data_IF_360709272799
#
_entry.id   IF_360709272799
#
_cell.length_a   1.000
_cell.length_b   1.000
_cell.length_c   1.000
_cell.angle_alpha   90.00
_cell.angle_beta   90.00
_cell.angle_gamma   90.00
#
_symmetry.space_group_name_H-M   'P 1'
#
loop_
_entity.id
_entity.type
_entity.pdbx_description
1 polymer ?
#
# COMPACT_ATOMS: atom_id res chain seq x y z
N UNK A 1 -2.75 -17.95 3.89
CA UNK A 1 -1.59 -17.02 3.44
C UNK A 1 -0.78 -16.23 4.51
N UNK A 2 0.35 -15.57 4.69
CA UNK A 2 1.66 -15.47 5.18
C UNK A 2 0.96 -15.02 6.83
N UNK A 3 -0.23 -14.33 6.96
CA UNK A 3 -0.74 -13.60 7.50
C UNK A 3 -0.95 -14.56 8.67
N UNK A 4 -1.81 -16.06 8.09
CA UNK A 4 -2.36 -17.06 8.72
C UNK A 4 -1.53 -18.53 9.51
N UNK A 5 -0.05 -18.16 8.87
CA UNK A 5 1.15 -19.04 9.12
C UNK A 5 1.94 -18.34 10.24
N UNK A 6 2.17 -17.12 10.25
CA UNK A 6 2.58 -16.00 11.52
C UNK A 6 1.45 -16.45 12.67
N UNK A 7 0.50 -16.25 12.51
CA UNK A 7 -0.81 -16.26 13.74
C UNK A 7 -1.28 -18.24 14.40
N UNK A 8 -0.57 -18.92 13.30
CA UNK A 8 -0.27 -20.31 14.13
C UNK A 8 0.14 -20.74 15.65
N UNK A 9 -0.76 -20.53 16.42
CA UNK A 9 -0.75 -20.44 18.00
C UNK A 9 -1.05 -19.70 19.13
N UNK A 10 -1.50 -18.38 18.09
CA UNK A 10 -2.41 -17.59 19.28
C UNK A 10 -3.80 -17.68 19.02
N UNK A 11 -4.20 -17.87 20.38
CA UNK A 11 -5.77 -18.71 19.97
C UNK A 11 -7.09 -17.77 20.02
N UNK A 12 -6.83 -16.63 19.78
CA UNK A 12 -7.44 -15.23 19.59
C UNK A 12 -7.55 -14.59 17.96
N UNK A 13 -6.55 -15.07 17.35
CA UNK A 13 -6.42 -14.14 16.12
C UNK A 13 -7.21 -14.51 14.91
N UNK A 14 -8.23 -13.79 14.75
CA UNK A 14 -9.28 -13.66 13.93
C UNK A 14 -8.32 -13.00 12.41
N UNK A 15 -8.39 -14.32 11.49
CA UNK A 15 -7.27 -14.17 10.49
C UNK A 15 -7.67 -12.39 10.07
N UNK A 16 -6.43 -11.72 9.82
CA UNK A 16 -6.66 -10.15 9.74
C UNK A 16 -7.31 -10.29 7.83
N UNK A 17 -8.25 -9.51 8.28
CA UNK A 17 -9.02 -9.13 6.79
C UNK A 17 -8.12 -7.95 6.14
N UNK A 18 -7.51 -7.25 7.28
CA UNK A 18 -6.81 -5.80 6.61
C UNK A 18 -5.64 -6.30 7.41
N UNK A 19 -4.55 -5.75 6.88
CA UNK A 19 -3.13 -5.77 7.62
C UNK A 19 -1.42 -5.65 7.02
N UNK A 20 -0.71 -5.30 7.15
CA UNK A 20 0.53 -5.18 6.81
C UNK A 20 1.56 -5.98 7.42
N UNK A 21 2.28 -6.36 6.75
CA UNK A 21 3.58 -7.28 7.06
C UNK A 21 4.54 -6.49 6.74
N UNK A 22 5.85 -6.20 7.72
CA UNK A 22 7.17 -5.18 7.44
C UNK A 22 8.25 -6.29 7.48
N UNK A 23 8.91 -6.53 6.21
CA UNK A 23 9.71 -7.70 6.97
C UNK A 23 11.33 -6.57 6.72
N UNK A 24 12.18 -7.05 8.09
CA UNK A 24 13.10 -6.32 8.16
C UNK A 24 14.54 -7.26 8.14
N UNK A 25 15.35 -6.59 8.38
CA UNK A 25 16.59 -7.51 8.11
C UNK A 25 16.63 -8.52 9.93
N UNK A 26 15.98 -7.87 10.95
CA UNK A 26 16.18 -8.86 12.02
C UNK A 26 14.73 -9.79 12.88
N UNK A 27 13.82 -9.35 11.57
CA UNK A 27 12.35 -9.78 12.22
C UNK A 27 11.08 -9.28 11.30
N UNK A 28 10.43 -9.37 11.78
CA UNK A 28 9.15 -9.24 10.58
C UNK A 28 7.84 -8.30 12.04
N UNK A 29 7.53 -7.33 11.05
CA UNK A 29 6.41 -6.33 11.72
C UNK A 29 5.22 -6.71 11.20
N UNK A 30 3.99 -7.35 12.15
CA UNK A 30 2.64 -7.27 11.68
C UNK A 30 1.71 -6.19 11.92
N UNK A 31 1.23 -5.80 11.64
CA UNK A 31 0.10 -5.14 11.55
C UNK A 31 -1.19 -5.72 11.60
N UNK A 32 -1.84 -6.35 12.04
CA UNK A 32 -3.22 -7.11 11.99
C UNK A 32 -4.30 -6.14 11.72
N UNK A 33 -4.14 -5.01 12.10
CA UNK A 33 -5.44 -4.18 12.59
C UNK A 33 -4.75 -2.86 13.00
N UNK A 34 -6.06 -2.02 12.64
CA UNK A 34 -5.41 -0.39 12.83
C UNK A 34 -5.02 -0.01 14.29
N UNK A 35 -4.60 -0.81 15.30
CA UNK A 35 -4.38 -0.47 16.99
C UNK A 35 -3.12 -1.46 17.06
N UNK A 36 -2.68 -2.46 16.54
CA UNK A 36 -1.99 -2.98 16.76
C UNK A 36 -0.83 -3.52 15.83
N UNK A 37 0.72 -4.19 16.48
CA UNK A 37 1.12 -4.04 15.82
C UNK A 37 2.12 -5.50 16.48
N UNK A 38 2.50 -6.39 16.27
CA UNK A 38 3.56 -7.29 17.12
C UNK A 38 4.63 -7.85 16.00
N UNK A 39 5.93 -7.92 16.38
CA UNK A 39 7.49 -8.08 16.43
C UNK A 39 7.51 -9.75 16.34
N UNK A 40 8.07 -10.09 15.78
CA UNK A 40 9.02 -11.79 15.44
C UNK A 40 9.72 -11.45 15.24
N UNK A 41 10.78 -11.96 15.53
CA UNK A 41 12.47 -12.11 15.24
C UNK A 41 12.48 -13.22 13.85
N UNK A 42 13.61 -12.91 13.23
CA UNK A 42 14.10 -14.00 11.80
C UNK A 42 13.57 -15.24 11.73
N UNK A 43 13.78 -16.01 13.23
CA UNK A 43 13.23 -17.27 13.49
C UNK A 43 11.68 -17.66 13.79
N UNK A 44 10.79 -16.55 13.44
CA UNK A 44 9.27 -16.45 13.47
C UNK A 44 8.98 -16.73 14.57
N UNK A 45 9.43 -16.08 15.76
CA UNK A 45 9.32 -16.55 16.93
C UNK A 45 9.20 -14.88 17.78
N UNK A 46 7.90 -15.00 18.21
CA UNK A 46 7.02 -13.56 19.12
C UNK A 46 7.95 -13.13 19.62
N UNK A 47 8.45 -11.51 19.77
CA UNK A 47 8.87 -11.36 20.95
C UNK A 47 7.91 -10.19 21.26
N UNK A 48 7.20 -8.95 20.46
CA UNK A 48 6.70 -8.10 21.55
C UNK A 48 5.28 -7.88 20.61
N UNK A 49 4.51 -6.84 21.41
CA UNK A 49 3.15 -6.14 20.47
C UNK A 49 3.08 -5.28 21.24
N UNK A 50 2.60 -3.94 20.69
CA UNK A 50 2.45 -2.70 20.54
C UNK A 50 0.89 -2.34 20.39
N UNK A 51 0.71 -1.15 20.99
CA UNK A 51 -1.08 -0.74 20.29
C UNK A 51 -1.68 -1.44 21.59
N UNK A 52 -2.95 -0.97 21.62
CA UNK A 52 -4.15 -1.35 22.87
C UNK A 52 -4.91 -2.21 21.59
N UNK A 53 -5.59 -3.48 22.53
CA UNK A 53 -6.38 -4.29 22.20
C UNK A 53 -7.51 -3.27 21.57
N UNK A 54 -8.96 -3.95 20.64
CA UNK A 54 -10.02 -3.12 19.80
C UNK A 54 -10.58 -2.38 21.07
N UNK A 55 -10.98 -3.13 22.32
CA UNK A 55 -11.68 -2.47 23.17
C UNK A 55 -10.87 -1.15 23.98
N UNK A 56 -10.13 -0.62 23.19
CA UNK A 56 -9.05 0.27 24.15
C UNK A 56 -8.51 1.68 23.53
N UNK A 57 -9.02 1.47 21.93
CA UNK A 57 -8.63 2.41 21.22
C UNK A 57 -9.87 3.31 20.66
N UNK A 58 -10.33 4.50 21.11
CA UNK A 58 -11.59 4.71 20.52
C UNK A 58 -11.08 5.03 18.66
N UNK A 59 -11.40 4.15 17.61
CA UNK A 59 -11.43 5.09 16.39
C UNK A 59 -12.54 5.85 15.83
N UNK A 60 -13.44 5.62 16.40
CA UNK A 60 -14.82 6.02 15.62
C UNK A 60 -14.96 7.62 15.31
N UNK A 61 -13.70 7.82 16.05
CA UNK A 61 -13.46 9.43 16.21
C UNK A 61 -14.21 9.88 17.30
N UNK A 62 -14.58 10.09 18.42
CA UNK A 62 -14.97 10.40 19.82
C UNK A 62 -14.66 11.51 20.27
N UNK A 63 -14.46 12.17 21.09
CA UNK A 63 -13.84 13.68 21.48
C UNK A 63 -12.63 14.03 20.88
N UNK A 64 -11.92 12.11 21.01
CA UNK A 64 -10.05 13.05 20.57
C UNK A 64 -10.14 11.65 19.35
N UNK A 65 -10.68 12.11 18.42
CA UNK A 65 -10.71 10.68 16.69
C UNK A 65 -10.24 12.35 15.85
N UNK A 66 -10.51 11.53 14.97
CA UNK A 66 -9.10 12.31 13.83
C UNK A 66 -10.30 13.37 13.48
N UNK A 67 -11.52 13.39 13.28
CA UNK A 67 -12.30 14.38 12.91
C UNK A 67 -12.17 15.73 14.04
N UNK A 68 -11.72 15.27 15.38
CA UNK A 68 -11.88 16.26 16.40
C UNK A 68 -10.48 17.02 16.49
N UNK A 69 -9.32 15.85 15.99
CA UNK A 69 -8.26 16.71 16.16
C UNK A 69 -7.97 17.62 14.78
N UNK A 70 -8.83 17.19 13.69
CA UNK A 70 -8.77 18.14 12.53
C UNK A 70 -9.13 19.35 12.86
N UNK A 71 -10.36 19.39 13.67
CA UNK A 71 -11.27 20.30 13.83
C UNK A 71 -10.41 21.68 14.88
N UNK A 72 -9.50 20.31 16.06
CA UNK A 72 -8.73 21.44 16.76
C UNK A 72 -7.47 22.21 16.49
N UNK A 73 -6.52 21.58 14.89
CA UNK A 73 -6.16 21.77 14.56
C UNK A 73 -6.72 23.71 13.55
N UNK A 74 -7.59 23.35 12.93
CA UNK A 74 -8.16 24.60 12.39
C UNK A 74 -8.74 25.47 13.59
N UNK A 75 -8.79 25.53 14.95
CA UNK A 75 -9.32 26.27 15.95
C UNK A 75 -7.70 26.82 16.06
N UNK A 76 -6.91 26.23 16.31
CA UNK A 76 -5.46 26.60 16.70
C UNK A 76 -4.68 27.32 15.40
N UNK A 77 -5.38 27.39 14.52
CA UNK A 77 -4.74 27.81 13.24
C UNK A 77 -3.08 26.55 12.84
N UNK A 78 -2.99 25.45 13.58
CA UNK A 78 -1.59 24.65 13.38
C UNK A 78 -1.93 23.84 12.66
N UNK A 79 -1.03 23.22 12.08
CA UNK A 79 -0.92 21.74 11.61
C UNK A 79 -0.30 20.80 12.50
N UNK A 80 0.79 21.88 13.50
CA UNK A 80 1.41 20.43 14.20
C UNK A 80 0.89 19.34 14.71
N UNK A 81 -0.03 19.37 15.66
CA UNK A 81 -0.78 18.44 16.13
C UNK A 81 -1.61 17.33 15.37
N UNK A 82 -1.66 17.71 13.69
CA UNK A 82 -2.72 17.23 12.80
C UNK A 82 -2.33 15.82 12.68
N UNK A 83 -2.81 14.34 13.00
CA UNK A 83 -2.17 13.38 13.30
C UNK A 83 -2.27 12.43 11.46
N UNK A 84 -2.66 12.95 10.51
CA UNK A 84 -2.30 13.13 9.24
C UNK A 84 -2.54 14.06 8.12
N UNK A 85 -1.34 15.16 8.57
CA UNK A 85 -1.11 15.78 7.82
C UNK A 85 -1.24 15.40 6.34
N UNK A 86 -1.54 16.96 4.99
CA UNK A 86 -1.84 16.24 3.88
C UNK A 86 -0.37 16.00 3.24
N UNK A 87 0.48 16.43 3.70
CA UNK A 87 1.64 16.27 3.00
C UNK A 87 2.09 14.33 3.15
N UNK A 88 1.68 13.74 4.56
CA UNK A 88 1.98 12.23 4.73
C UNK A 88 0.91 11.75 3.72
N UNK A 89 -0.23 12.04 3.52
CA UNK A 89 -1.15 11.50 2.81
C UNK A 89 -1.11 11.67 1.27
N UNK A 90 -0.35 12.91 1.30
CA UNK A 90 0.17 13.08 -0.42
C UNK A 90 1.53 11.55 -0.51
N UNK A 91 2.19 11.82 0.16
CA UNK A 91 2.90 10.62 -0.17
C UNK A 91 2.20 9.23 -0.28
N UNK A 92 1.67 8.98 1.21
CA UNK A 92 1.21 7.35 1.09
C UNK A 92 0.02 7.37 -0.74
N UNK A 93 -0.42 8.53 -0.94
CA UNK A 93 -1.60 8.21 -1.80
C UNK A 93 -0.84 8.51 -3.63
N UNK A 94 0.39 8.79 -3.41
CA UNK A 94 1.52 9.03 -4.28
C UNK A 94 2.32 7.59 -5.03
N UNK A 95 2.10 6.45 -3.33
CA UNK A 95 2.58 4.72 -3.67
C UNK A 95 1.28 4.50 -4.58
N UNK A 96 0.25 4.55 -4.00
CA UNK A 96 -1.05 3.99 -5.16
C UNK A 96 -1.43 4.87 -6.68
N UNK A 97 -1.09 5.70 -7.08
CA UNK A 97 -1.09 6.29 -7.81
C UNK A 97 0.43 5.90 -8.76
N UNK A 98 1.53 5.99 -8.26
CA UNK A 98 2.25 5.01 -9.21
C UNK A 98 2.26 3.61 -9.63
N UNK A 99 1.73 2.95 -8.70
CA UNK A 99 1.00 1.45 -8.61
C UNK A 99 0.26 1.70 -10.47
N UNK A 100 -0.62 2.40 -9.94
CA UNK A 100 -1.85 2.88 -11.10
C UNK A 100 -1.08 3.11 -12.28
N UNK A 101 -0.71 4.01 -12.42
CA UNK A 101 0.59 4.53 -13.22
C UNK A 101 0.96 3.32 -14.17
N UNK A 102 1.76 2.63 -13.62
CA UNK A 102 2.39 0.99 -13.93
C UNK A 102 1.21 0.08 -14.30
N UNK A 103 0.39 -0.28 -13.97
CA UNK A 103 -1.22 -0.25 -14.16
C UNK A 103 -1.31 -0.54 -15.46
N UNK A 104 -1.86 0.67 -15.85
CA UNK A 104 -2.34 1.69 -16.90
C UNK A 104 -1.27 1.37 -18.15
N UNK A 105 0.04 1.45 -18.02
CA UNK A 105 0.65 1.33 -19.20
C UNK A 105 1.55 0.13 -19.24
N UNK A 106 1.04 -0.56 -18.28
CA UNK A 106 1.15 -2.36 -18.69
C UNK A 106 0.46 -3.37 -20.08
N UNK A 107 0.65 -3.85 -19.96
CA UNK A 107 0.36 -5.00 -20.92
C UNK A 107 -0.54 -6.56 -20.76
N UNK A 108 -0.92 -6.49 -21.04
CA UNK A 108 -1.99 -7.96 -20.84
C UNK A 108 -1.09 -9.45 -20.92
N UNK A 109 -0.51 -9.98 -20.27
CA UNK A 109 -0.26 -11.30 -19.93
C UNK A 109 -0.50 -12.66 -19.76
N UNK A 110 -0.04 -13.40 -19.83
CA UNK A 110 0.33 -14.85 -19.62
C UNK A 110 0.82 -15.54 -18.11
N UNK A 111 0.16 -16.53 -17.85
CA UNK A 111 0.78 -16.60 -16.90
C UNK A 111 2.59 -16.94 -16.75
N UNK A 112 2.69 -17.88 -18.09
CA UNK A 112 4.32 -18.39 -18.32
C UNK A 112 4.87 -16.54 -18.64
N UNK A 113 4.41 -15.65 -19.06
CA UNK A 113 5.01 -14.67 -19.50
C UNK A 113 5.45 -13.35 -17.83
N UNK A 114 4.51 -13.77 -17.22
CA UNK A 114 4.41 -12.78 -15.98
C UNK A 114 5.65 -13.57 -15.11
N UNK A 115 5.55 -14.72 -14.78
CA UNK A 115 6.46 -15.33 -14.45
C UNK A 115 7.86 -15.42 -14.29
N UNK A 116 8.25 -15.44 -15.72
CA UNK A 116 9.33 -14.81 -16.19
C UNK A 116 10.02 -13.55 -15.95
N UNK A 117 8.76 -12.65 -15.83
CA UNK A 117 9.38 -11.46 -15.72
C UNK A 117 9.46 -10.62 -14.76
N UNK A 118 8.72 -11.37 -13.43
CA UNK A 118 9.14 -11.14 -12.34
C UNK A 118 9.75 -11.92 -11.67
N UNK A 119 11.12 -13.03 -12.04
CA UNK A 119 11.77 -13.84 -11.45
C UNK A 119 13.13 -13.71 -10.77
N UNK A 120 13.21 -12.02 -11.19
CA UNK A 120 14.45 -11.83 -10.72
C UNK A 120 14.42 -10.66 -9.65
N UNK A 121 13.02 -10.64 -9.09
CA UNK A 121 12.21 -10.37 -7.70
C UNK A 121 11.81 -11.41 -7.01
N UNK A 122 12.41 -11.90 -5.90
CA UNK A 122 11.79 -12.97 -5.41
C UNK A 122 10.34 -12.88 -4.45
N UNK A 123 10.05 -11.40 -4.28
CA UNK A 123 8.82 -11.21 -3.56
C UNK A 123 7.81 -10.87 -4.71
N UNK A 124 7.97 -10.02 -5.86
CA UNK A 124 7.15 -10.17 -6.78
C UNK A 124 7.10 -11.90 -7.08
N UNK A 125 7.57 -12.84 -7.54
CA UNK A 125 7.58 -13.79 -7.84
C UNK A 125 6.83 -15.10 -6.88
N UNK A 126 7.30 -14.66 -5.58
CA UNK A 126 6.41 -15.08 -4.41
C UNK A 126 4.81 -14.96 -4.49
N UNK A 127 4.43 -13.40 -5.07
CA UNK A 127 3.18 -12.54 -4.49
C UNK A 127 2.33 -13.08 -5.91
N UNK A 128 3.41 -13.19 -6.81
CA UNK A 128 2.73 -13.79 -8.08
C UNK A 128 2.19 -15.33 -8.49
N UNK A 129 3.34 -15.87 -7.35
CA UNK A 129 2.62 -17.42 -7.18
C UNK A 129 1.93 -17.59 -5.97
N UNK A 130 1.72 -16.69 -5.08
CA UNK A 130 -0.10 -16.70 -4.19
C UNK A 130 -1.34 -16.53 -4.87
N UNK A 131 -1.16 -15.19 -5.84
CA UNK A 131 -2.73 -14.97 -6.52
C UNK A 131 -2.34 -15.71 -7.73
N UNK A 132 -1.66 -16.17 -8.66
CA UNK A 132 -2.20 -17.83 -9.47
C UNK A 132 -2.82 -18.61 -8.70
N UNK A 133 -2.31 -18.94 -7.65
CA UNK A 133 -2.76 -20.04 -6.98
C UNK A 133 -4.60 -19.90 -6.44
N UNK A 134 -4.50 -18.55 -6.21
CA UNK A 134 -6.07 -18.49 -5.50
C UNK A 134 -6.77 -17.94 -6.33
N UNK A 135 -6.51 -17.52 -7.88
CA UNK A 135 -7.08 -17.47 -9.05
C UNK A 135 -7.46 -18.76 -9.47
N UNK A 136 -6.67 -19.85 -9.84
CA UNK A 136 -6.76 -21.20 -10.22
C UNK A 136 -7.61 -21.77 -9.18
N UNK A 137 -7.94 -22.15 -8.07
CA UNK A 137 -8.81 -22.33 -6.81
C UNK A 137 -10.15 -21.50 -7.19
N UNK A 138 -10.54 -20.42 -7.60
CA UNK A 138 -11.87 -19.63 -7.72
C UNK A 138 -11.82 -19.94 -9.68
N UNK A 139 -11.32 -20.99 -10.18
CA UNK A 139 -11.90 -21.32 -11.67
C UNK A 139 -10.85 -19.96 -12.85
N UNK A 140 -10.26 -19.18 -12.07
CA UNK A 140 -9.62 -18.42 -13.50
C UNK A 140 -8.39 -18.87 -13.73
N UNK A 141 -8.55 -19.60 -14.85
CA UNK A 141 -7.42 -20.14 -15.57
C UNK A 141 -6.58 -18.09 -16.62
N UNK A 142 -5.11 -17.95 -15.68
CA UNK A 142 -4.29 -17.04 -16.15
C UNK A 142 -3.60 -17.61 -17.82
N UNK A 143 -3.85 -18.37 -18.16
CA UNK A 143 -3.57 -18.67 -19.44
C UNK A 143 -4.05 -18.28 -20.68
N UNK A 144 -5.72 -18.38 -20.38
CA UNK A 144 -7.17 -17.46 -21.05
C UNK A 144 -7.32 -16.55 -20.84
N UNK A 145 -7.46 -15.96 -19.24
CA UNK A 145 -7.81 -14.89 -18.57
C UNK A 145 -6.71 -13.94 -18.41
N UNK A 146 -5.99 -13.63 -19.59
CA UNK A 146 -4.07 -12.78 -19.47
C UNK A 146 -4.31 -11.67 -17.98
N UNK A 147 -4.11 -11.61 -17.55
CA UNK A 147 -3.57 -10.57 -16.47
C UNK A 147 -2.65 -9.39 -16.99
N UNK A 148 -2.89 -8.28 -16.31
CA UNK A 148 -1.87 -6.88 -16.62
C UNK A 148 -0.55 -7.06 -16.03
N UNK A 149 0.37 -7.19 -16.72
CA UNK A 149 1.64 -7.05 -16.11
C UNK A 149 1.85 -5.30 -16.44
N UNK A 150 1.95 -4.65 -15.19
CA UNK A 150 2.35 -3.30 -15.02
C UNK A 150 3.99 -3.13 -15.56
N UNK A 151 4.40 -1.77 -16.37
CA UNK A 151 6.17 -1.30 -16.08
C UNK A 151 6.44 -1.41 -14.96
N UNK A 152 7.74 -1.42 -14.82
CA UNK A 152 8.59 -1.17 -13.86
C UNK A 152 9.10 0.23 -14.69
N UNK A 153 8.50 1.49 -12.92
CA UNK A 153 8.82 2.69 -13.10
C UNK A 153 9.65 3.13 -12.32
N UNK A 154 10.71 4.11 -12.66
CA UNK A 154 11.75 4.31 -11.31
C UNK A 154 10.97 5.59 -10.90
N UNK A 155 10.79 6.11 -9.46
CA UNK A 155 10.36 7.51 -9.38
C UNK A 155 11.85 8.22 -8.67
N UNK A 156 11.42 9.65 -8.94
CA UNK A 156 12.47 10.23 -8.15
C UNK A 156 12.04 11.15 -6.74
N UNK A 157 12.48 10.66 -5.59
CA UNK A 157 11.41 11.24 -4.39
C UNK A 157 11.64 12.87 -4.13
N UNK A 158 12.59 13.38 -5.14
CA UNK A 158 12.83 14.99 -4.73
C UNK A 158 11.73 15.56 -5.87
N UNK A 159 11.88 15.41 -6.72
CA UNK A 159 10.66 15.71 -7.89
C UNK A 159 9.84 14.88 -7.84
N UNK A 160 9.29 14.43 -7.35
CA UNK A 160 7.99 13.25 -7.77
C UNK A 160 7.51 13.24 -8.90
N UNK A 161 8.87 12.52 -9.73
CA UNK A 161 8.84 12.24 -11.56
C UNK A 161 9.34 11.18 -11.92
N UNK A 162 8.38 10.63 -12.70
CA UNK A 162 9.00 9.13 -13.09
C UNK A 162 10.54 9.37 -14.06
N UNK A 163 11.65 8.61 -13.95
CA UNK A 163 13.04 8.75 -14.39
C UNK A 163 12.98 7.61 -14.85
N UNK A 164 13.81 7.42 -16.20
CA UNK A 164 14.48 6.31 -16.89
C UNK A 164 13.53 6.07 -18.20
N UNK A 165 13.40 4.85 -18.70
CA UNK A 165 13.08 4.34 -20.25
C UNK A 165 11.46 4.76 -20.75
N UNK A 166 10.61 5.05 -19.60
CA UNK A 166 9.36 4.92 -19.24
C UNK A 166 8.60 5.95 -18.89
N UNK A 167 9.63 7.03 -17.84
CA UNK A 167 9.70 8.39 -17.79
C UNK A 167 8.54 9.19 -18.69
N UNK A 168 8.39 9.62 -19.97
CA UNK A 168 7.87 10.25 -20.84
C UNK A 168 6.33 9.94 -20.59
N UNK A 169 5.94 8.84 -20.98
CA UNK A 169 4.54 8.10 -21.02
C UNK A 169 3.84 8.19 -19.58
N UNK A 170 5.03 7.96 -18.66
CA UNK A 170 4.14 7.68 -17.51
C UNK A 170 4.13 9.30 -16.34
N UNK A 171 4.98 9.90 -16.81
CA UNK A 171 5.00 11.56 -16.50
C UNK A 171 3.99 12.10 -16.94
N UNK A 172 3.51 11.93 -18.50
CA UNK A 172 2.62 12.43 -19.20
C UNK A 172 0.84 11.26 -18.35
N UNK A 173 0.98 10.38 -18.22
CA UNK A 173 -0.25 9.87 -17.61
C UNK A 173 0.07 10.19 -16.03
N UNK A 174 0.66 10.64 -15.35
CA UNK A 174 0.70 10.98 -13.72
C UNK A 174 0.08 12.46 -13.76
N UNK A 175 1.15 13.52 -15.01
CA UNK A 175 0.92 15.13 -14.58
C UNK A 175 -0.44 15.21 -15.71
N UNK A 176 -1.05 14.46 -16.51
CA UNK A 176 -2.16 14.86 -17.55
C UNK A 176 -2.75 15.69 -16.42
N UNK A 177 -2.90 17.03 -16.64
CA UNK A 177 -3.73 18.06 -15.98
C UNK A 177 -4.93 17.67 -16.08
N UNK A 178 -5.64 16.76 -15.21
CA UNK A 178 -6.85 17.87 -14.79
C UNK A 178 -7.43 18.78 -14.82
N UNK A 179 -7.60 19.69 -16.07
CA UNK A 179 -8.29 20.47 -16.05
C UNK A 179 -9.70 20.58 -15.06
N UNK A 180 -9.26 21.41 -13.57
CA UNK A 180 -10.26 21.38 -12.87
C UNK A 180 -11.59 22.42 -13.82
N UNK A 181 -12.99 22.17 -13.29
CA UNK A 181 -13.99 23.03 -13.47
C UNK A 181 -13.88 24.37 -13.64
N UNK A 182 -14.50 25.81 -14.63
CA UNK A 182 -13.78 26.80 -14.28
C UNK A 182 -14.07 27.25 -12.92
N UNK A 183 -12.88 28.39 -12.20
CA UNK A 183 -13.10 28.73 -10.82
C UNK A 183 -13.04 28.02 -9.98
N UNK A 184 -12.09 26.57 -10.42
CA UNK A 184 -11.48 25.63 -9.78
C UNK A 184 -10.69 24.50 -10.17
N UNK A 185 -9.87 25.63 -10.99
CA UNK A 185 -8.62 25.06 -11.25
C UNK A 185 -7.27 24.80 -10.30
N UNK A 186 -6.81 24.22 -10.24
CA UNK A 186 -5.96 23.98 -9.72
C UNK A 186 -4.12 24.60 -9.89
N UNK A 187 -3.93 25.72 -8.28
CA UNK A 187 -2.92 26.96 -8.74
C UNK A 187 -1.75 26.22 -9.11
N UNK A 188 -0.78 26.21 -10.22
CA UNK A 188 0.36 26.26 -10.50
C UNK A 188 2.04 26.28 -10.09
N UNK A 189 1.17 27.71 -8.89
CA UNK A 189 2.29 27.93 -7.83
C UNK A 189 1.70 27.75 -6.64
N UNK A 190 2.15 28.14 -5.38
CA UNK A 190 2.10 27.57 -3.93
C UNK A 190 2.99 28.16 -3.22
#
# INVERSE_FOLDING_TARGET
GKFSELNKGQKSAKSPEIGIIVECENGTIVVPDYNSAQVYDKDGKFVKSFGKTVDQVDLTGGASGHHANWVDGIRKGSAENIHAPVRECHLSTSLVHSANVSFRLGAKKNAGEIKEAVKASSGLAEAFGRMAEHLGRNGVNLDENKAVLGLPLTLDAKTELFTGANAEAANRDLVAKRTGRKGFEIPTTF
#
